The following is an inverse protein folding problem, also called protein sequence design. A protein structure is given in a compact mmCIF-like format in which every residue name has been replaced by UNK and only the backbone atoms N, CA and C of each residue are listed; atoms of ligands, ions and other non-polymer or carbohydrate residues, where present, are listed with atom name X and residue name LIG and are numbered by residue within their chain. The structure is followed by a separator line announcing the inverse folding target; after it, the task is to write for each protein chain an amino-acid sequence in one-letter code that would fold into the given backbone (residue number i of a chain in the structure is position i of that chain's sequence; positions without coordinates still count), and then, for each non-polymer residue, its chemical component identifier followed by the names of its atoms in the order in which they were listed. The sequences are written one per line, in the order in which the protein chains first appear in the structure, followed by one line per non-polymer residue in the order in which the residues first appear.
data_IF_207907759476
#
_entry.id   IF_207907759476
#
_cell.length_a   1.000
_cell.length_b   1.000
_cell.length_c   1.000
_cell.angle_alpha   90.00
_cell.angle_beta   90.00
_cell.angle_gamma   90.00
#
_symmetry.space_group_name_H-M   'P 1'
#
loop_
_entity.id
_entity.type
_entity.pdbx_description
1 polymer ?
#
# COMPACT_ATOMS: atom_id res chain seq x y z
N UNK A 1 -16.59 -32.67 4.63
CA UNK A 1 -15.99 -32.16 5.28
C UNK A 1 -16.08 -30.36 5.71
N UNK A 2 -16.27 -30.05 6.86
CA UNK A 2 -16.45 -28.97 7.07
C UNK A 2 -15.38 -28.28 7.56
N UNK A 3 -14.52 -27.25 7.25
CA UNK A 3 -13.08 -26.59 7.45
C UNK A 3 -13.35 -25.53 8.45
N UNK A 4 -13.95 -25.38 9.39
CA UNK A 4 -14.17 -23.85 9.98
C UNK A 4 -13.97 -24.70 11.60
N UNK A 5 -12.48 -24.82 12.00
CA UNK A 5 -12.41 -25.08 13.28
C UNK A 5 -11.00 -24.97 13.44
N UNK A 6 -10.61 -24.20 14.48
CA UNK A 6 -9.12 -23.63 14.62
C UNK A 6 -8.29 -22.23 14.66
N UNK A 7 -9.38 -21.37 14.86
CA UNK A 7 -8.47 -20.13 14.94
C UNK A 7 -8.02 -19.50 16.64
N UNK A 8 -7.44 -20.50 17.37
CA UNK A 8 -7.18 -20.46 18.66
C UNK A 8 -5.29 -20.41 18.92
N UNK A 9 -5.23 -19.55 18.89
CA UNK A 9 -3.05 -19.45 19.52
C UNK A 9 -2.31 -18.73 18.04
N UNK A 10 -2.90 -17.23 17.86
CA UNK A 10 -2.24 -16.40 16.99
C UNK A 10 -2.59 -16.28 15.69
N UNK A 11 -4.28 -15.68 15.96
CA UNK A 11 -4.85 -15.64 14.87
C UNK A 11 -4.20 -14.74 13.62
N UNK A 12 -4.18 -15.22 12.33
CA UNK A 12 -3.42 -14.53 11.30
C UNK A 12 -4.14 -12.90 10.84
N UNK A 13 -2.93 -12.14 11.45
CA UNK A 13 -3.68 -10.85 11.32
C UNK A 13 -3.70 -10.36 10.02
N UNK A 14 -4.86 -10.39 9.50
CA UNK A 14 -5.63 -10.31 8.51
C UNK A 14 -4.65 -8.22 8.16
N UNK A 15 -4.11 -8.20 7.23
CA UNK A 15 -3.56 -6.89 7.19
C UNK A 15 -3.90 -6.28 5.78
N UNK A 16 -3.86 -4.48 5.83
CA UNK A 16 -4.27 -4.07 4.33
C UNK A 16 -2.94 -3.53 3.89
N UNK A 17 -2.92 -4.49 2.74
CA UNK A 17 -1.70 -3.80 2.13
C UNK A 17 -2.09 -2.63 1.20
N UNK A 18 -0.90 -1.27 1.13
CA UNK A 18 -1.16 -0.64 0.34
C UNK A 18 -0.50 -0.35 -0.78
N UNK A 19 -0.37 -0.85 -2.08
CA UNK A 19 1.29 -1.02 -2.86
C UNK A 19 1.27 0.24 -4.40
N UNK A 20 2.21 0.77 -3.82
CA UNK A 20 2.31 2.53 -4.53
C UNK A 20 3.01 2.03 -6.01
N UNK A 21 3.15 2.29 -6.71
CA UNK A 21 4.34 1.85 -7.85
C UNK A 21 4.88 3.08 -8.03
N UNK A 22 5.72 2.62 -9.10
CA UNK A 22 6.72 3.94 -9.06
C UNK A 22 6.76 4.93 -10.43
N UNK A 23 7.37 5.66 -10.96
CA UNK A 23 6.88 6.61 -11.65
C UNK A 23 6.85 5.82 -13.38
N UNK A 24 5.97 6.20 -13.75
CA UNK A 24 5.84 5.94 -15.34
C UNK A 24 5.47 4.69 -15.53
N UNK A 25 4.64 4.14 -14.25
CA UNK A 25 4.17 2.90 -13.81
C UNK A 25 2.70 3.12 -13.63
N UNK A 26 2.28 2.05 -13.15
CA UNK A 26 0.03 2.07 -13.49
C UNK A 26 0.27 0.29 -11.99
N UNK A 27 -0.86 0.85 -11.09
CA UNK A 27 -1.36 -0.18 -10.00
C UNK A 27 -0.76 -1.10 -10.83
N UNK A 28 -1.23 -1.76 -11.86
CA UNK A 28 -1.44 -3.34 -12.15
C UNK A 28 0.21 -4.12 -12.55
N UNK A 29 1.42 -3.14 -12.20
CA UNK A 29 2.37 -3.35 -12.15
C UNK A 29 2.45 -4.43 -10.66
N UNK A 30 1.77 -4.08 -9.60
CA UNK A 30 1.66 -5.38 -8.80
C UNK A 30 0.76 -6.26 -9.04
N UNK A 31 -0.52 -6.24 -10.01
CA UNK A 31 -0.86 -7.67 -10.29
C UNK A 31 0.01 -8.35 -11.67
N UNK A 32 0.87 -7.69 -11.86
CA UNK A 32 1.29 -8.60 -13.23
C UNK A 32 2.57 -8.98 -11.97
N UNK A 33 3.02 -8.93 -10.93
CA UNK A 33 3.72 -9.63 -10.23
C UNK A 33 3.33 -11.00 -8.96
N UNK A 34 4.11 -11.71 -8.55
CA UNK A 34 3.49 -12.78 -7.57
C UNK A 34 3.52 -12.24 -5.97
N UNK A 35 3.56 -10.61 -5.84
CA UNK A 35 3.44 -10.38 -4.65
C UNK A 35 1.53 -10.41 -3.97
N UNK A 36 0.82 -9.71 -4.79
CA UNK A 36 -0.76 -9.52 -4.70
C UNK A 36 -0.99 -11.16 -4.68
N UNK A 37 -1.15 -11.98 -5.26
CA UNK A 37 -1.66 -13.13 -4.97
C UNK A 37 -0.81 -13.82 -4.07
N UNK A 38 0.40 -13.55 -3.72
CA UNK A 38 1.14 -14.31 -2.05
C UNK A 38 0.13 -13.95 -1.05
N UNK A 39 -0.03 -12.18 -1.37
CA UNK A 39 -0.81 -11.36 -0.18
C UNK A 39 -1.92 -12.02 0.61
N UNK A 40 -2.60 -11.99 -0.37
CA UNK A 40 -3.78 -12.64 -0.62
C UNK A 40 -4.32 -14.36 -0.17
N UNK A 41 -3.58 -15.01 -0.60
CA UNK A 41 -3.32 -16.35 -0.14
C UNK A 41 -3.22 -16.48 1.06
N UNK A 42 -2.72 -15.78 1.81
CA UNK A 42 -2.25 -15.53 2.97
C UNK A 42 -3.33 -14.81 4.02
N UNK A 43 -4.13 -14.18 3.34
CA UNK A 43 -5.75 -13.79 3.93
C UNK A 43 -5.55 -12.03 4.22
N UNK A 44 -4.17 -11.24 3.61
CA UNK A 44 -4.51 -10.13 3.31
C UNK A 44 -5.22 -9.24 2.45
N UNK A 45 -5.92 -8.13 2.55
CA UNK A 45 -5.86 -7.55 1.79
C UNK A 45 -5.02 -6.42 1.05
N UNK A 46 -5.63 -5.90 -0.80
CA UNK A 46 -4.04 -5.78 -1.05
C UNK A 46 -5.56 -4.57 -2.02
N UNK A 47 -4.39 -3.34 -1.90
CA UNK A 47 -4.52 -2.05 -2.84
C UNK A 47 -3.46 -1.70 -3.56
N UNK A 48 -3.95 -1.80 -4.86
CA UNK A 48 -2.53 -1.45 -5.60
C UNK A 48 -3.12 -0.21 -6.66
N UNK A 49 -3.55 1.05 -6.31
CA UNK A 49 -3.83 2.37 -6.72
C UNK A 49 -2.98 2.92 -8.13
N UNK A 50 -3.84 3.31 -8.75
CA UNK A 50 -3.02 3.67 -10.23
C UNK A 50 -2.84 5.17 -9.95
N UNK A 51 -1.71 5.43 -9.47
CA UNK A 51 -1.55 7.33 -9.43
C UNK A 51 -2.10 8.22 -11.00
N UNK A 52 -2.47 9.63 -10.71
CA UNK A 52 -2.31 10.38 -12.27
C UNK A 52 -0.75 10.61 -12.90
N UNK A 53 -1.03 10.85 -14.04
CA UNK A 53 -0.02 10.85 -15.12
C UNK A 53 0.74 12.08 -14.24
N UNK A 54 2.07 11.93 -13.96
CA UNK A 54 3.12 12.95 -13.76
C UNK A 54 3.36 14.58 -14.57
N UNK A 55 2.72 14.05 -15.68
CA UNK A 55 2.75 15.55 -17.19
C UNK A 55 1.55 16.76 -16.51
N UNK A 56 0.48 15.90 -15.67
CA UNK A 56 -0.70 16.82 -14.90
C UNK A 56 -0.64 17.16 -13.51
N UNK A 57 0.04 16.12 -12.85
CA UNK A 57 0.11 16.16 -11.15
C UNK A 57 1.39 16.28 -10.68
N UNK A 58 1.53 16.63 -9.71
CA UNK A 58 2.86 16.53 -8.90
C UNK A 58 2.87 15.90 -7.36
N UNK A 59 3.53 15.71 -6.75
CA UNK A 59 3.95 15.40 -5.55
C UNK A 59 2.34 14.87 -4.49
N UNK A 60 2.18 16.15 -4.47
CA UNK A 60 0.84 16.92 -3.20
C UNK A 60 -0.10 15.78 -3.90
N UNK A 61 -0.75 16.06 -5.02
CA UNK A 61 -1.26 15.57 -5.71
C UNK A 61 -1.76 14.05 -6.02
N UNK A 62 -0.12 13.44 -5.86
CA UNK A 62 -0.04 11.48 -5.89
C UNK A 62 -0.48 11.45 -4.47
N UNK A 63 0.26 12.60 -3.18
CA UNK A 63 0.03 11.96 -1.70
C UNK A 63 -1.63 11.87 -1.40
N UNK A 64 -2.32 13.14 -1.87
CA UNK A 64 -3.88 13.04 -1.97
C UNK A 64 -4.26 12.18 -2.36
N UNK A 65 -4.29 11.26 -3.73
CA UNK A 65 -4.84 10.33 -4.17
C UNK A 65 -4.76 9.64 -3.09
N UNK A 66 -3.57 8.99 -2.83
CA UNK A 66 -3.51 7.87 -1.66
C UNK A 66 -4.38 7.95 -0.42
N UNK A 67 -4.47 9.13 0.09
CA UNK A 67 -5.04 9.18 1.56
C UNK A 67 -6.37 9.51 1.43
N UNK A 68 -6.99 10.21 0.03
CA UNK A 68 -8.26 10.23 -0.33
C UNK A 68 -8.20 8.18 -0.86
N UNK A 69 -8.19 7.81 -1.12
CA UNK A 69 -7.99 6.12 -1.05
C UNK A 69 -8.49 5.30 -0.30
N UNK A 70 -7.25 5.54 0.91
CA UNK A 70 -7.14 5.11 2.57
C UNK A 70 -8.44 5.67 3.07
N UNK A 71 -9.19 6.72 3.01
CA UNK A 71 -10.29 7.51 3.28
C UNK A 71 -11.92 6.66 2.68
N UNK A 72 -11.32 6.60 1.55
CA UNK A 72 -12.79 6.28 0.90
C UNK A 72 -13.13 4.67 0.63
N UNK A 73 -11.99 4.15 1.34
CA UNK A 73 -12.24 2.86 1.50
C UNK A 73 -12.00 2.19 3.32
N UNK A 74 -12.02 2.93 4.06
CA UNK A 74 -11.97 3.05 5.12
C UNK A 74 -10.97 2.45 5.77
N UNK A 75 -9.89 1.91 5.50
CA UNK A 75 -8.46 1.57 5.07
C UNK A 75 -7.85 2.12 7.12
N UNK A 76 -7.66 0.67 7.48
CA UNK A 76 -6.85 1.18 8.97
C UNK A 76 -5.96 -0.44 8.81
N UNK A 77 -4.68 0.08 10.08
CA UNK A 77 -3.52 -1.03 10.14
C UNK A 77 -3.21 -1.00 8.89
N UNK A 78 -2.41 -0.11 8.06
CA UNK A 78 -1.49 -0.02 6.76
C UNK A 78 -0.25 -0.69 6.90
N UNK A 79 0.12 -1.81 6.18
CA UNK A 79 1.39 -1.51 5.70
C UNK A 79 1.75 -1.28 3.95
N UNK A 80 2.25 0.10 4.13
CA UNK A 80 2.02 0.78 3.25
C UNK A 80 3.69 0.91 2.40
N UNK A 81 3.70 0.39 1.18
CA UNK A 81 4.66 -0.36 0.44
C UNK A 81 4.92 0.84 -1.21
N UNK A 82 6.26 1.38 -1.09
CA UNK A 82 6.67 2.19 -2.31
C UNK A 82 7.62 1.78 -2.89
N UNK A 83 7.28 1.90 -4.28
CA UNK A 83 8.61 1.50 -4.62
C UNK A 83 9.29 2.60 -6.11
N UNK A 84 10.60 3.22 -5.79
CA UNK A 84 10.80 3.84 -6.42
C UNK A 84 10.88 5.75 -6.04
N UNK A 85 10.34 6.22 -6.88
CA UNK A 85 9.29 7.70 -6.70
C UNK A 85 8.10 7.74 -5.68
N UNK A 86 7.34 6.28 -5.67
CA UNK A 86 6.56 5.99 -4.59
C UNK A 86 7.13 6.43 -3.16
N UNK A 87 8.55 6.07 -2.87
CA UNK A 87 9.27 6.54 -1.39
C UNK A 87 8.90 7.92 -1.18
N UNK A 88 8.90 8.87 -1.55
CA UNK A 88 8.00 10.17 -1.63
C UNK A 88 6.69 10.35 -1.36
N UNK A 89 5.97 9.57 -2.44
CA UNK A 89 4.48 8.87 -1.79
C UNK A 89 4.14 9.09 -0.64
N UNK A 90 4.62 7.72 -0.44
CA UNK A 90 4.35 6.80 1.03
C UNK A 90 4.72 7.42 2.21
N UNK A 91 6.22 8.45 2.16
CA UNK A 91 6.54 9.16 3.28
C UNK A 91 5.62 10.27 3.88
N UNK A 92 4.98 11.05 2.18
CA UNK A 92 4.04 11.82 2.57
C UNK A 92 2.37 11.44 3.33
N UNK A 93 2.27 10.40 2.63
CA UNK A 93 1.22 9.71 3.08
C UNK A 93 1.17 9.23 4.92
N UNK A 94 2.32 8.82 5.60
CA UNK A 94 2.98 8.59 6.78
C UNK A 94 2.78 10.10 7.37
N UNK A 95 3.15 10.73 6.84
CA UNK A 95 3.28 12.17 7.63
C UNK A 95 2.09 13.08 7.74
N UNK A 96 0.66 12.57 7.34
CA UNK A 96 -0.39 13.16 6.74
C UNK A 96 -1.57 12.07 7.86
N UNK A 97 -0.89 11.00 7.73
CA UNK A 97 -2.52 9.95 8.57
C UNK A 97 -1.04 8.80 9.35
N UNK A 98 -0.32 9.36 10.10
CA UNK A 98 0.27 8.66 11.01
C UNK A 98 -0.34 7.44 11.63
N UNK A 99 -1.56 7.86 12.71
CA UNK A 99 -2.22 6.82 13.09
C UNK A 99 -3.09 5.29 12.53
N UNK A 100 -2.92 5.54 10.94
CA UNK A 100 -3.47 4.23 10.16
C UNK A 100 -2.35 3.90 9.49
N UNK A 101 -1.04 3.78 9.73
CA UNK A 101 -0.12 3.48 9.30
C UNK A 101 0.87 2.32 10.44
N UNK A 102 0.58 1.07 10.10
CA UNK A 102 1.35 0.23 11.20
C UNK A 102 3.04 0.13 10.50
N UNK A 103 2.98 0.00 9.61
CA UNK A 103 4.48 -0.15 8.89
C UNK A 103 4.61 0.67 7.31
N UNK A 104 5.58 0.78 6.80
CA UNK A 104 6.35 1.77 5.84
C UNK A 104 7.61 0.87 5.49
N UNK A 105 7.34 0.66 4.33
CA UNK A 105 8.14 -0.35 3.39
C UNK A 105 8.53 0.13 2.27
N UNK A 106 9.94 0.48 2.15
CA UNK A 106 10.80 0.90 0.39
C UNK A 106 11.28 0.05 -0.08
N UNK A 107 11.03 0.02 -1.74
CA UNK A 107 11.29 -1.08 -2.20
C UNK A 107 12.04 -0.47 -3.56
N UNK A 108 13.09 -0.90 -3.41
CA UNK A 108 14.23 -0.47 -5.00
C UNK A 108 14.27 1.65 -4.86
N UNK A 109 14.51 2.13 -3.59
CA UNK A 109 13.67 3.25 -3.66
C UNK A 109 14.88 4.23 -3.01
N UNK A 110 15.40 5.36 -3.01
CA UNK A 110 15.94 5.89 -2.10
C UNK A 110 15.08 6.65 -1.17
N UNK A 111 15.61 6.67 -0.05
CA UNK A 111 14.88 7.41 0.95
C UNK A 111 15.60 8.69 1.76
N UNK A 112 14.80 9.61 0.97
CA UNK A 112 15.27 10.71 1.27
C UNK A 112 14.92 11.37 3.04
N UNK A 113 15.70 10.96 4.09
CA UNK A 113 15.91 10.86 5.52
C UNK A 113 16.07 12.65 5.53
N UNK A 114 14.94 13.01 6.35
CA UNK A 114 15.15 14.31 6.88
C UNK A 114 15.84 14.68 8.54
#
# INVERSE_FOLDING_TARGET
MNMNMLWIYGGIIMANYVLVHGGKSDGHVWSQSQVVPLLQEHGHHVFCPTLSDPENSNLSDHISEVCSLIENEHINNIILVGHSYAAMVITGVADRMPEKIDRLIYVDSVVILN
#
